data_IF_813371688679
#
_entry.id   IF_813371688679
#
_cell.length_a   1.000
_cell.length_b   1.000
_cell.length_c   1.000
_cell.angle_alpha   90.00
_cell.angle_beta   90.00
_cell.angle_gamma   90.00
#
_symmetry.space_group_name_H-M   'P 1'
#
loop_
_entity.id
_entity.type
_entity.pdbx_description
1 polymer ?
#
# COMPACT_ATOMS: atom_id res chain seq x y z
N UNK A 1 -13.72 -3.09 -10.91
CA UNK A 1 -12.63 -1.36 -11.23
C UNK A 1 -11.15 -1.62 -10.34
N UNK A 2 -10.46 -0.69 -10.72
CA UNK A 2 -9.34 -0.50 -10.24
C UNK A 2 -9.05 0.34 -8.95
N UNK A 3 -8.62 -0.04 -8.06
CA UNK A 3 -8.33 0.76 -6.51
C UNK A 3 -7.18 1.09 -6.20
N UNK A 4 -6.85 2.11 -6.23
CA UNK A 4 -5.34 2.98 -5.73
C UNK A 4 -5.55 3.00 -4.24
N UNK A 5 -4.94 2.65 -3.33
CA UNK A 5 -5.13 3.07 -1.67
C UNK A 5 -3.78 3.42 -1.47
N UNK A 6 -3.91 4.50 -1.18
CA UNK A 6 -3.04 5.47 -0.76
C UNK A 6 -2.79 5.55 0.85
N UNK A 7 -1.93 4.99 1.33
CA UNK A 7 -1.52 5.03 2.54
C UNK A 7 -0.18 5.44 3.11
N UNK A 8 -0.13 6.99 3.85
CA UNK A 8 0.95 7.49 4.16
C UNK A 8 1.42 6.77 5.39
N UNK A 9 1.64 5.38 5.50
CA UNK A 9 2.18 4.53 6.76
C UNK A 9 3.18 3.86 6.18
N UNK A 10 4.35 3.56 7.08
CA UNK A 10 5.04 2.31 7.08
C UNK A 10 4.84 1.23 7.06
N UNK A 11 5.44 0.37 6.52
CA UNK A 11 4.84 -1.08 6.65
C UNK A 11 6.52 -1.97 6.98
N UNK A 12 6.23 -3.08 7.46
CA UNK A 12 5.26 -2.93 8.49
C UNK A 12 4.76 -2.31 10.22
N UNK A 13 3.78 -2.34 10.62
CA UNK A 13 3.46 -1.46 11.99
C UNK A 13 2.10 -2.23 12.18
N UNK A 14 2.04 -1.99 13.43
CA UNK A 14 1.08 -2.75 14.54
C UNK A 14 0.26 -1.06 14.64
N UNK A 15 0.53 -0.28 14.44
CA UNK A 15 -0.29 0.93 14.42
C UNK A 15 -1.84 0.53 14.13
N UNK A 16 -2.65 1.13 14.60
CA UNK A 16 -4.44 1.01 14.21
C UNK A 16 -4.77 1.33 12.81
N UNK A 17 -4.13 2.35 12.60
CA UNK A 17 -4.29 3.05 10.86
C UNK A 17 -3.82 1.95 10.06
N UNK A 18 -3.04 1.47 10.33
CA UNK A 18 -2.12 0.86 9.13
C UNK A 18 -2.88 -0.68 9.26
N UNK A 19 -3.32 -1.43 10.57
CA UNK A 19 -4.01 -2.43 10.29
C UNK A 19 -5.00 -2.45 9.60
N UNK A 20 -6.02 -1.47 9.58
CA UNK A 20 -7.00 -0.63 9.40
C UNK A 20 -7.26 -0.87 7.45
N UNK A 21 -5.50 -0.11 6.71
CA UNK A 21 -5.57 -0.36 5.63
C UNK A 21 -5.53 -1.48 5.05
N UNK A 22 -4.45 -2.38 5.68
CA UNK A 22 -4.48 -3.88 5.02
C UNK A 22 -5.92 -4.59 5.78
N UNK A 23 -6.64 -4.33 6.07
CA UNK A 23 -7.85 -5.09 6.43
C UNK A 23 -8.97 -4.45 5.32
N UNK A 24 -8.61 -2.87 5.33
CA UNK A 24 -9.56 -2.74 4.15
C UNK A 24 -9.46 -3.14 2.46
N UNK A 25 -7.96 -3.15 2.20
CA UNK A 25 -7.20 -3.65 1.27
C UNK A 25 -7.76 -5.08 0.94
N UNK A 26 -7.76 -6.00 1.74
CA UNK A 26 -8.10 -7.67 1.69
C UNK A 26 -9.64 -7.81 1.22
N UNK A 27 -10.57 -6.53 1.95
CA UNK A 27 -11.91 -6.66 1.87
C UNK A 27 -12.00 -5.90 0.41
N UNK A 28 -11.45 -4.83 -0.05
CA UNK A 28 -12.08 -4.52 -1.50
C UNK A 28 -11.34 -5.62 -2.24
N UNK A 29 -10.23 -6.21 -2.23
CA UNK A 29 -9.96 -7.47 -2.75
C UNK A 29 -11.24 -8.60 -3.01
N UNK A 30 -12.00 -9.24 -1.97
CA UNK A 30 -12.88 -9.34 -1.72
C UNK A 30 -13.89 -9.48 -2.44
N UNK A 31 -14.00 -8.14 -2.52
CA UNK A 31 -15.18 -7.36 -3.37
C UNK A 31 -14.91 -7.76 -4.60
N UNK A 32 -14.04 -7.97 -5.09
CA UNK A 32 -13.51 -8.30 -6.73
C UNK A 32 -13.02 -7.00 -7.27
N UNK A 33 -12.22 -6.51 -6.21
CA UNK A 33 -11.59 -4.78 -7.20
C UNK A 33 -9.79 -5.24 -6.93
N UNK A 34 -9.63 -5.06 -8.26
CA UNK A 34 -8.17 -5.09 -8.78
C UNK A 34 -7.52 -4.31 -7.47
N UNK A 35 -6.75 -4.45 -6.52
CA UNK A 35 -6.36 -3.37 -5.70
C UNK A 35 -4.75 -3.16 -5.56
N UNK A 36 -4.27 -1.84 -5.70
CA UNK A 36 -2.99 -1.55 -5.15
C UNK A 36 -2.93 -0.53 -4.27
N UNK A 37 -2.32 -0.91 -3.06
CA UNK A 37 -1.85 -0.63 -2.03
C UNK A 37 -0.22 0.54 -1.71
N UNK A 38 -0.80 1.73 -2.09
CA UNK A 38 0.42 2.65 -2.48
C UNK A 38 1.20 2.79 -0.63
N UNK A 39 2.17 2.59 -0.40
CA UNK A 39 3.13 2.81 0.55
C UNK A 39 4.40 3.72 0.43
N UNK A 40 5.09 4.54 1.35
CA UNK A 40 5.82 5.09 1.31
C UNK A 40 7.38 3.77 1.86
N UNK A 41 8.44 3.65 0.83
CA UNK A 41 9.20 3.05 0.97
C UNK A 41 10.60 2.99 -0.08
N UNK A 42 11.57 2.75 0.07
CA UNK A 42 12.44 2.27 -0.74
C UNK A 42 12.82 0.88 -1.50
N UNK A 43 11.97 0.35 -2.53
CA UNK A 43 12.06 -1.05 -2.92
C UNK A 43 11.78 -2.11 -1.86
N UNK A 44 11.21 -3.52 -2.65
CA UNK A 44 10.85 -4.54 -1.95
C UNK A 44 12.38 -5.19 -1.13
N UNK A 45 13.48 -4.44 -1.18
CA UNK A 45 14.66 -5.22 -0.48
C UNK A 45 15.03 -5.05 0.85
N UNK A 46 14.11 -3.85 1.02
CA UNK A 46 14.21 -3.85 2.96
C UNK A 46 12.32 -3.88 3.08
N UNK A 47 11.30 -4.59 2.89
CA UNK A 47 10.07 -4.64 2.51
C UNK A 47 9.50 -6.56 2.61
N UNK A 48 9.60 -6.88 4.18
CA UNK A 48 8.68 -7.84 4.25
C UNK A 48 8.11 -8.81 3.30
N UNK A 49 8.22 -9.98 2.89
CA UNK A 49 7.49 -10.70 1.38
C UNK A 49 6.08 -10.76 2.10
N UNK A 50 4.94 -10.83 1.32
CA UNK A 50 3.92 -11.03 1.28
C UNK A 50 3.46 -11.68 2.07
N UNK A 51 3.58 -13.05 2.23
CA UNK A 51 3.49 -14.11 3.06
C UNK A 51 3.89 -13.67 4.78
N UNK A 52 4.77 -13.18 4.62
CA UNK A 52 5.19 -12.30 6.17
C UNK A 52 4.47 -11.10 6.31
N UNK A 53 3.66 -10.57 5.52
CA UNK A 53 2.91 -9.09 5.60
C UNK A 53 1.38 -10.07 5.96
N UNK A 54 1.18 -11.32 5.25
CA UNK A 54 -0.03 -12.02 5.48
C UNK A 54 0.10 -12.68 6.76
N UNK A 55 1.00 -13.04 7.57
CA UNK A 55 0.64 -13.47 8.80
C UNK A 55 0.82 -12.75 9.69
N UNK A 56 1.46 -11.32 9.84
CA UNK A 56 1.22 -10.44 10.29
C UNK A 56 -0.05 -9.68 10.87
N UNK A 57 -0.52 -9.63 9.78
CA UNK A 57 -1.93 -8.51 9.77
C UNK A 57 -2.85 -9.80 9.44
N UNK A 58 -3.03 -11.12 9.32
CA UNK A 58 -3.79 -12.18 9.15
C UNK A 58 -4.58 -12.16 8.06
N UNK A 59 -4.12 -11.95 6.61
CA UNK A 59 -4.62 -11.77 5.16
C UNK A 59 -4.68 -12.83 5.08
N UNK A 60 -5.75 -13.41 4.07
CA UNK A 60 -5.99 -14.28 3.27
C UNK A 60 -6.25 -14.16 1.99
N UNK A 61 -6.18 -12.95 1.22
CA UNK A 61 -5.96 -12.68 -0.02
C UNK A 61 -5.09 -12.19 -0.60
N UNK A 62 -4.36 -11.99 -1.21
CA UNK A 62 -3.35 -11.02 -1.62
C UNK A 62 -4.23 -9.99 -2.61
N UNK A 63 -2.99 -9.00 -2.39
CA UNK A 63 -3.40 -7.95 -3.49
C UNK A 63 -1.84 -6.91 -3.85
N UNK A 64 -1.91 -6.41 -4.47
CA UNK A 64 -0.32 -5.88 -4.43
C UNK A 64 -0.16 -4.58 -3.97
N UNK A 65 1.31 -4.93 -3.13
CA UNK A 65 1.74 -3.61 -2.53
C UNK A 65 2.71 -2.78 -3.13
N UNK A 66 2.96 -1.52 -3.37
CA UNK A 66 3.83 -0.78 -4.21
C UNK A 66 4.48 0.15 -3.20
N UNK A 67 5.99 -0.12 -3.11
CA UNK A 67 6.26 0.77 -2.32
C UNK A 67 7.18 1.87 -3.27
N UNK A 68 6.61 3.32 -2.87
CA UNK A 68 7.20 4.00 -3.81
C UNK A 68 8.08 4.98 -2.86
N UNK A 69 8.83 6.05 -3.47
CA UNK A 69 10.22 6.56 -3.12
C UNK A 69 9.10 7.84 -1.87
N UNK A 70 9.98 8.25 -0.58
CA UNK A 70 9.61 8.89 -0.13
C UNK A 70 10.84 9.34 0.33
N UNK A 71 11.15 10.71 0.16
CA UNK A 71 12.14 11.29 0.76
C UNK A 71 12.10 12.37 1.95
N UNK A 72 12.89 11.70 2.34
CA UNK A 72 12.95 12.65 4.30
C UNK A 72 12.88 14.13 4.14
N UNK A 73 13.97 14.31 3.07
CA UNK A 73 14.13 15.56 2.84
C UNK A 73 13.21 16.59 2.54
N UNK A 74 12.38 16.51 1.78
CA UNK A 74 10.99 16.78 1.30
C UNK A 74 9.88 16.58 2.21
N UNK A 75 10.48 16.30 3.53
CA UNK A 75 9.55 16.09 4.72
C UNK A 75 8.06 15.09 3.95
N UNK A 76 8.23 14.64 2.72
CA UNK A 76 7.66 13.25 2.62
C UNK A 76 6.42 13.85 1.78
N UNK A 77 6.32 15.01 1.25
CA UNK A 77 5.43 16.09 0.43
C UNK A 77 5.18 15.22 -1.05
N UNK A 78 6.34 15.02 -1.60
CA UNK A 78 6.22 14.29 -2.80
C UNK A 78 6.01 12.78 -3.30
N UNK A 79 5.57 11.87 -1.86
CA UNK A 79 4.58 10.77 -2.13
C UNK A 79 3.34 10.79 -2.27
N UNK A 80 2.47 11.93 -1.92
CA UNK A 80 1.33 12.29 -1.89
C UNK A 80 1.22 12.31 -3.66
N UNK A 81 1.80 13.05 -4.33
CA UNK A 81 1.92 13.59 -5.85
C UNK A 81 2.01 12.38 -6.49
N UNK A 82 3.13 11.72 -6.32
CA UNK A 82 4.02 10.53 -6.98
C UNK A 82 2.89 9.45 -6.77
N UNK A 83 1.95 9.30 -5.36
CA UNK A 83 1.34 8.45 -5.54
C UNK A 83 -0.31 8.39 -5.98
N UNK A 84 -0.86 9.72 -6.49
CA UNK A 84 -1.78 10.07 -7.26
C UNK A 84 -1.16 9.48 -8.85
N UNK A 85 -0.28 10.34 -9.22
CA UNK A 85 0.82 10.09 -10.59
C UNK A 85 0.47 8.39 -11.06
N UNK A 86 1.22 7.94 -9.61
CA UNK A 86 0.56 5.90 -10.03
C UNK A 86 -0.15 5.48 -10.60
N UNK A 87 -1.44 6.04 -9.50
CA UNK A 87 -2.62 5.84 -9.69
C UNK A 87 -3.52 6.37 -10.87
N UNK A 88 -3.24 7.15 -11.58
CA UNK A 88 -3.54 7.84 -12.87
C UNK A 88 -2.83 7.25 -13.75
N UNK A 89 -1.61 6.58 -13.89
CA UNK A 89 -0.85 5.92 -14.63
C UNK A 89 -1.32 4.41 -15.25
N UNK A 90 -1.70 4.27 -14.13
CA UNK A 90 -2.31 2.62 -13.56
C UNK A 90 -3.70 2.92 -14.41
N UNK A 91 -4.45 3.92 -14.27
CA UNK A 91 -6.21 3.96 -14.48
C UNK A 91 -6.84 3.94 -13.36
N UNK A 92 -6.52 4.11 -12.27
CA UNK A 92 -7.27 3.72 -11.17
C UNK A 92 -8.40 4.34 -11.26
N UNK A 93 -9.88 3.51 -10.85
CA UNK A 93 -10.99 4.71 -10.88
C UNK A 93 -11.39 5.82 -9.88
#
# INVERSE_FOLDING_TARGET
MKIALIAPTHLPSRRANTIQVMKMAQAMTVLGHELRVMVPGSSPEAGMDWDELAHHYGLQHRFDVQWLPAHPRLRRYEYGLTAVRHARRWRAD
#
